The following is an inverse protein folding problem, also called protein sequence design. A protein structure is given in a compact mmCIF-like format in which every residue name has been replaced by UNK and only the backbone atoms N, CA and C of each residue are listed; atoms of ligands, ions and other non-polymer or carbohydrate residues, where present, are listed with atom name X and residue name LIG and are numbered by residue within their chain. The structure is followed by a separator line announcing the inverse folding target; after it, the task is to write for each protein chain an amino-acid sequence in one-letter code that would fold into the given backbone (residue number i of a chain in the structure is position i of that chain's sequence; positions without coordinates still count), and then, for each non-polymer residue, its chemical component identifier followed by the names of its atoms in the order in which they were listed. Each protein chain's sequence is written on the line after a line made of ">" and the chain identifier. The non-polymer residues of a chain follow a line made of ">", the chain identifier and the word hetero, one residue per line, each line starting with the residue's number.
data_IF_576051012258
#
_entry.id   IF_576051012258
#
_cell.length_a   1.000
_cell.length_b   1.000
_cell.length_c   1.000
_cell.angle_alpha   90.00
_cell.angle_beta   90.00
_cell.angle_gamma   90.00
#
_symmetry.space_group_name_H-M   'P 1'
#
loop_
_entity.id
_entity.type
_entity.pdbx_description
1 polymer ?
#
# COMPACT_ATOMS: atom_id res chain seq x y z
N UNK A 1 -12.21 11.07 44.11
CA UNK A 1 -11.30 10.14 42.74
C UNK A 1 -11.40 10.75 41.55
N UNK A 2 -9.75 11.17 41.06
CA UNK A 2 -9.57 11.65 40.09
C UNK A 2 -10.29 11.26 39.24
N UNK A 3 -11.03 11.24 38.07
CA UNK A 3 -11.48 9.99 37.21
C UNK A 3 -10.80 11.01 35.58
N UNK A 4 -9.49 10.21 35.58
CA UNK A 4 -8.57 10.86 34.54
C UNK A 4 -8.90 9.90 33.32
N UNK A 5 -9.61 10.05 32.39
CA UNK A 5 -9.91 9.84 31.12
C UNK A 5 -8.70 9.63 30.54
N UNK A 6 -8.52 7.88 30.22
CA UNK A 6 -7.14 7.26 29.54
C UNK A 6 -7.21 8.03 28.43
N UNK A 7 -6.63 9.36 28.14
CA UNK A 7 -6.59 9.64 26.18
C UNK A 7 -5.82 8.43 25.80
N UNK A 8 -7.03 7.86 24.61
CA UNK A 8 -5.87 7.16 23.82
C UNK A 8 -4.97 7.37 23.24
N UNK A 9 -4.16 7.28 22.66
CA UNK A 9 -2.63 7.19 21.91
C UNK A 9 -2.94 7.77 20.13
N UNK A 10 -1.69 8.22 19.94
CA UNK A 10 -2.05 8.25 18.45
C UNK A 10 -1.97 6.95 17.71
N UNK A 11 -0.88 5.99 18.14
CA UNK A 11 -0.48 4.69 17.64
C UNK A 11 -1.65 3.71 17.82
N UNK A 12 -2.46 3.80 18.79
CA UNK A 12 -4.35 3.03 19.26
C UNK A 12 -5.19 3.95 18.18
N UNK A 13 -5.48 4.98 18.63
CA UNK A 13 -6.22 5.64 17.06
C UNK A 13 -6.00 5.35 15.71
N UNK A 14 -4.74 5.45 15.43
CA UNK A 14 -4.19 4.91 14.29
C UNK A 14 -4.32 3.23 13.65
N UNK A 15 -4.32 3.28 14.98
CA UNK A 15 -4.18 1.16 14.71
C UNK A 15 -6.32 0.72 14.53
N UNK A 16 -6.64 1.69 15.79
CA UNK A 16 -8.10 1.65 15.56
C UNK A 16 -8.98 1.66 14.17
N UNK A 17 -8.19 3.55 13.59
CA UNK A 17 -8.87 3.54 12.47
C UNK A 17 -8.55 2.57 11.14
N UNK A 18 -7.32 2.24 11.29
CA UNK A 18 -7.78 0.99 10.13
C UNK A 18 -8.00 -0.43 10.28
N UNK A 19 -8.52 -0.51 11.45
CA UNK A 19 -9.28 -1.73 11.80
C UNK A 19 -10.55 -1.62 10.96
N UNK A 20 -11.22 -0.55 12.01
CA UNK A 20 -12.46 0.33 10.91
C UNK A 20 -12.58 0.41 9.43
N UNK A 21 -11.87 0.56 8.86
CA UNK A 21 -11.65 0.96 7.10
C UNK A 21 -11.46 -0.53 7.10
N UNK A 22 -10.97 -1.39 7.46
CA UNK A 22 -10.60 -2.41 6.68
C UNK A 22 -11.86 -3.69 7.12
N UNK A 23 -12.52 -3.47 8.15
CA UNK A 23 -14.43 -4.09 8.52
C UNK A 23 -15.08 -3.57 7.55
N UNK A 24 -14.94 -2.18 6.98
CA UNK A 24 -16.25 -1.72 6.47
C UNK A 24 -15.96 -1.78 4.97
N UNK A 25 -14.44 -1.99 4.03
CA UNK A 25 -14.57 -1.93 3.02
C UNK A 25 -14.28 -3.70 2.57
N UNK A 26 -13.68 -4.46 3.53
CA UNK A 26 -13.48 -5.75 2.69
C UNK A 26 -11.73 -5.18 2.05
N UNK A 27 -11.52 -6.71 1.85
CA UNK A 27 -10.17 -7.36 0.90
C UNK A 27 -10.16 -6.61 -0.06
N UNK A 28 -11.23 -7.00 -1.29
CA UNK A 28 -11.73 -6.72 -2.75
C UNK A 28 -11.19 -5.02 -2.92
N UNK A 29 -11.68 -3.90 -1.67
CA UNK A 29 -11.13 -2.88 -1.70
C UNK A 29 -9.38 -2.42 -2.28
N UNK A 30 -9.10 -3.07 -1.16
CA UNK A 30 -7.85 -2.88 -1.21
C UNK A 30 -7.20 -3.46 -2.48
N UNK A 31 -7.62 -4.76 -2.86
CA UNK A 31 -7.18 -5.51 -3.96
C UNK A 31 -7.80 -4.67 -5.15
N UNK A 32 -8.58 -3.71 -5.42
CA UNK A 32 -9.04 -2.61 -6.39
C UNK A 32 -7.94 -1.66 -6.59
N UNK A 33 -7.79 -1.13 -5.17
CA UNK A 33 -6.74 0.09 -5.18
C UNK A 33 -5.17 -0.45 -5.73
N UNK A 34 -4.71 -1.54 -5.10
CA UNK A 34 -3.53 -2.03 -5.21
C UNK A 34 -3.78 -2.38 -7.06
N UNK A 35 -4.54 -2.80 -7.63
CA UNK A 35 -4.58 -3.21 -9.37
C UNK A 35 -4.89 -1.84 -9.94
N UNK A 36 -5.36 -0.90 -9.31
CA UNK A 36 -5.06 0.68 -10.05
C UNK A 36 -3.89 1.44 -10.11
N UNK A 37 -3.55 1.01 -8.68
CA UNK A 37 -2.46 1.90 -8.81
C UNK A 37 -0.90 0.89 -9.37
N UNK A 38 -0.80 -0.21 -9.05
CA UNK A 38 0.03 -0.84 -9.61
C UNK A 38 -0.11 -0.82 -10.87
N UNK A 39 -1.48 -1.08 -12.02
CA UNK A 39 -1.39 -0.50 -13.20
C UNK A 39 -0.89 1.00 -13.63
N UNK A 40 -1.30 1.70 -13.08
CA UNK A 40 -0.57 3.36 -13.50
C UNK A 40 0.92 3.42 -12.88
N UNK A 41 1.49 2.70 -11.97
CA UNK A 41 2.87 2.76 -11.42
C UNK A 41 3.81 2.44 -12.60
N UNK A 42 3.12 1.03 -13.09
CA UNK A 42 3.88 0.46 -14.24
C UNK A 42 3.63 1.70 -15.40
N UNK A 43 3.23 1.55 -16.04
CA UNK A 43 2.58 2.58 -17.14
C UNK A 43 3.61 3.50 -16.74
N UNK A 44 3.14 4.57 -15.96
CA UNK A 44 4.11 5.44 -15.91
C UNK A 44 5.78 5.41 -15.70
N UNK A 45 5.98 3.77 -15.28
CA UNK A 45 7.69 3.57 -15.48
C UNK A 45 8.29 3.11 -16.50
N UNK A 46 6.81 2.01 -17.73
CA UNK A 46 6.89 1.57 -18.63
C UNK A 46 7.59 3.53 -19.88
N UNK A 47 6.74 4.29 -19.40
CA UNK A 47 6.49 5.72 -20.14
C UNK A 47 7.92 6.01 -20.31
N UNK A 48 8.71 6.07 -18.68
CA UNK A 48 10.04 6.79 -18.23
C UNK A 48 11.02 6.33 -18.87
N UNK A 49 11.22 4.95 -18.84
CA UNK A 49 12.26 4.22 -18.89
C UNK A 49 12.83 3.31 -20.05
N UNK A 50 11.04 3.06 -20.91
CA UNK A 50 10.82 2.15 -21.84
C UNK A 50 10.92 0.77 -21.74
N UNK A 51 11.62 -0.22 -22.74
CA UNK A 51 11.60 -1.90 -22.30
C UNK A 51 13.12 -2.46 -21.55
N UNK A 52 14.00 -1.26 -22.18
CA UNK A 52 15.43 -1.12 -21.47
C UNK A 52 15.61 -1.81 -20.13
N UNK A 53 15.01 -0.83 -19.21
CA UNK A 53 14.82 -0.83 -17.72
C UNK A 53 14.03 -2.17 -17.45
N UNK A 54 13.02 -2.99 -17.78
CA UNK A 54 12.72 -4.27 -17.62
C UNK A 54 13.91 -5.36 -17.74
N UNK A 55 14.50 -5.38 -19.21
CA UNK A 55 15.50 -6.04 -19.72
C UNK A 55 16.72 -6.31 -18.50
N UNK A 56 17.21 -5.48 -18.30
CA UNK A 56 18.44 -5.26 -16.97
C UNK A 56 17.60 -5.71 -15.75
N UNK A 57 16.53 -5.44 -15.48
CA UNK A 57 16.08 -5.78 -14.08
C UNK A 57 15.77 -7.55 -14.56
N UNK A 58 15.44 -7.91 -15.77
CA UNK A 58 14.98 -9.01 -15.49
C UNK A 58 16.46 -10.14 -15.87
N UNK A 59 17.40 -9.22 -16.35
CA UNK A 59 18.93 -10.04 -16.43
C UNK A 59 19.47 -10.01 -14.75
N UNK A 60 19.09 -8.90 -13.95
CA UNK A 60 19.66 -8.99 -12.80
C UNK A 60 19.28 -10.11 -11.60
N UNK A 61 17.32 -10.08 -12.06
CA UNK A 61 17.17 -11.28 -11.01
C UNK A 61 16.89 -12.76 -11.70
N UNK A 62 17.28 -12.92 -13.11
CA UNK A 62 17.95 -14.14 -13.58
C UNK A 62 19.07 -14.67 -13.09
N UNK A 63 20.32 -13.36 -13.04
CA UNK A 63 21.68 -13.57 -12.89
C UNK A 63 21.93 -14.57 -11.62
N UNK A 64 21.33 -15.20 -10.81
CA UNK A 64 21.19 -15.53 -9.39
C UNK A 64 21.44 -17.17 -9.38
#
# INVERSE_FOLDING_TARGET
>A
MVDTTRKMSRAEAGRKGGQTTKQRYGEEHFGRIGRIGGKKGGETTKQRYGSEFYQKIGRLGGSK
#
